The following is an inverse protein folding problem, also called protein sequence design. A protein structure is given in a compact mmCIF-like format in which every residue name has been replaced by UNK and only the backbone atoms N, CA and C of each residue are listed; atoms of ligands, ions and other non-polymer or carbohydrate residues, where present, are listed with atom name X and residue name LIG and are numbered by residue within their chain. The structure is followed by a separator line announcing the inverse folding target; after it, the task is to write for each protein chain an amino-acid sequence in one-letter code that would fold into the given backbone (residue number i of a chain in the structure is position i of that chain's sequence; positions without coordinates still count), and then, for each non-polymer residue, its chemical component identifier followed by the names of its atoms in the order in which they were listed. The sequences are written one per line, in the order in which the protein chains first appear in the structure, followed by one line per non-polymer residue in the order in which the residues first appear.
data_IF_237474186932
#
_entry.id   IF_237474186932
#
_cell.length_a   1.000
_cell.length_b   1.000
_cell.length_c   1.000
_cell.angle_alpha   90.00
_cell.angle_beta   90.00
_cell.angle_gamma   90.00
#
_symmetry.space_group_name_H-M   'P 1'
#
loop_
_entity.id
_entity.type
_entity.pdbx_description
1 polymer ?
#
# COMPACT_ATOMS: atom_id res chain seq x y z
N UNK A 1 -6.10 7.82 17.43
CA UNK A 1 -5.78 8.11 15.96
C UNK A 1 -4.72 7.22 15.04
N UNK A 2 -4.45 7.15 14.02
CA UNK A 2 -3.78 6.99 13.09
C UNK A 2 -2.14 6.45 13.31
N UNK A 3 -1.47 6.32 12.00
CA UNK A 3 -0.63 6.65 12.19
C UNK A 3 0.40 7.53 12.21
N UNK A 4 1.37 8.61 12.72
CA UNK A 4 1.75 9.06 12.69
C UNK A 4 2.24 10.23 11.36
N UNK A 5 2.33 11.42 10.72
CA UNK A 5 2.55 11.82 9.20
C UNK A 5 4.41 11.15 9.27
N UNK A 6 5.05 11.00 9.68
CA UNK A 6 6.23 10.74 9.73
C UNK A 6 6.53 9.55 9.45
N UNK A 7 5.97 8.71 10.22
CA UNK A 7 5.94 7.39 10.16
C UNK A 7 5.12 6.77 9.06
N UNK A 8 3.74 7.73 8.58
CA UNK A 8 3.22 6.98 7.64
C UNK A 8 4.33 7.23 6.36
N UNK A 9 5.19 8.35 6.29
CA UNK A 9 6.19 8.64 4.93
C UNK A 9 7.55 7.63 5.08
N UNK A 10 7.88 7.45 6.26
CA UNK A 10 8.60 5.88 6.74
C UNK A 10 7.82 4.59 6.36
N UNK A 11 6.70 4.25 6.84
CA UNK A 11 6.59 2.90 6.03
C UNK A 11 6.25 2.93 4.39
N UNK A 12 5.81 4.26 4.08
CA UNK A 12 5.81 4.43 2.36
C UNK A 12 7.25 4.52 1.44
N UNK A 13 8.32 4.75 2.45
CA UNK A 13 9.30 4.65 1.65
C UNK A 13 10.13 3.44 1.53
N UNK A 14 10.07 2.62 2.80
CA UNK A 14 10.36 1.28 2.78
C UNK A 14 9.51 0.28 2.01
N UNK A 15 8.11 0.57 1.69
CA UNK A 15 7.77 0.04 1.02
C UNK A 15 8.15 0.31 -0.35
N UNK A 16 8.38 1.24 -0.85
CA UNK A 16 8.69 1.58 -1.82
C UNK A 16 9.78 1.71 -2.71
N UNK A 17 10.96 1.00 -1.60
CA UNK A 17 12.07 0.85 -1.91
C UNK A 17 12.21 -0.81 -1.81
N UNK A 18 11.18 -0.96 -1.38
CA UNK A 18 10.94 -2.81 -1.60
C UNK A 18 10.60 -3.21 -3.02
N UNK A 19 9.61 -2.34 -3.16
CA UNK A 19 8.45 -2.43 -4.85
C UNK A 19 9.87 -2.28 -6.02
N UNK A 20 10.42 -1.42 -5.44
CA UNK A 20 11.60 -0.60 -6.49
C UNK A 20 12.65 -1.91 -7.16
N UNK A 21 12.96 -2.82 -5.63
CA UNK A 21 13.89 -3.92 -5.96
C UNK A 21 13.44 -4.91 -6.87
N UNK A 22 11.98 -5.22 -6.60
CA UNK A 22 11.23 -6.15 -7.15
C UNK A 22 11.22 -5.25 -8.81
N UNK A 23 11.28 -4.63 -9.16
CA UNK A 23 11.26 -3.70 -10.80
C UNK A 23 10.14 -3.22 -11.08
N UNK A 24 9.52 -2.74 -10.11
CA UNK A 24 8.21 -1.98 -10.12
C UNK A 24 8.38 -0.23 -10.12
N UNK A 25 8.14 0.33 -10.86
CA UNK A 25 8.34 1.66 -11.19
C UNK A 25 7.00 2.27 -9.75
N UNK A 26 7.15 3.36 -9.33
CA UNK A 26 6.45 4.35 -8.46
C UNK A 26 6.15 5.13 -9.12
N UNK A 27 4.75 5.15 -9.30
CA UNK A 27 3.86 6.16 -10.40
C UNK A 27 3.47 7.61 -9.63
N UNK A 28 3.29 7.01 -8.27
CA UNK A 28 2.73 7.93 -7.12
C UNK A 28 2.43 7.43 -6.06
N UNK A 29 2.51 8.48 -4.96
CA UNK A 29 2.91 8.30 -3.53
C UNK A 29 2.10 9.27 -3.11
N UNK A 30 0.83 8.56 -2.16
CA UNK A 30 -0.14 9.79 -1.31
C UNK A 30 -1.07 9.57 -2.65
N UNK A 31 -1.48 8.94 -3.23
CA UNK A 31 -2.60 9.57 -4.42
C UNK A 31 -3.95 10.00 -3.21
N UNK A 32 -4.93 10.90 -3.43
CA UNK A 32 -5.45 11.52 -2.59
C UNK A 32 -6.69 12.14 -3.17
N UNK A 33 -8.43 11.76 -2.82
CA UNK A 33 -9.42 12.50 -3.15
C UNK A 33 -10.41 12.10 -2.41
N UNK A 34 -11.17 12.97 -2.79
CA UNK A 34 -12.33 12.93 -1.82
C UNK A 34 -13.12 11.11 -0.93
N UNK A 35 -12.83 10.42 -2.17
CA UNK A 35 -13.58 8.91 -1.72
C UNK A 35 -12.50 8.51 -0.75
N UNK A 36 -11.18 8.72 -0.57
CA UNK A 36 -9.86 8.25 0.17
C UNK A 36 -8.39 8.70 0.06
N UNK A 37 -7.94 7.51 -0.35
CA UNK A 37 -6.09 7.65 -0.36
C UNK A 37 -5.43 6.43 -0.46
N UNK A 38 -5.00 6.39 -1.17
CA UNK A 38 -4.00 5.10 -1.79
C UNK A 38 -2.62 5.63 -1.66
N UNK A 39 -1.70 4.45 -0.49
CA UNK A 39 -0.65 5.10 -0.29
C UNK A 39 0.43 4.98 -1.41
N UNK A 40 0.29 4.19 -2.24
CA UNK A 40 1.43 4.13 -3.23
C UNK A 40 0.31 3.31 -4.71
N UNK A 41 0.99 3.90 -5.69
CA UNK A 41 0.44 3.16 -7.07
C UNK A 41 2.08 2.93 -7.76
N UNK A 42 1.74 1.70 -8.10
CA UNK A 42 3.26 1.53 -8.56
C UNK A 42 2.67 0.49 -10.41
N UNK A 43 3.62 0.28 -10.97
CA UNK A 43 3.35 -0.37 -12.18
C UNK A 43 4.72 -1.67 -12.93
N UNK A 44 4.23 -2.31 -13.27
CA UNK A 44 5.61 -3.02 -13.99
C UNK A 44 4.85 -3.38 -15.61
N UNK A 45 5.32 -4.68 -16.12
CA UNK A 45 4.87 -4.80 -17.90
C UNK A 45 3.38 -5.35 -17.66
N UNK A 46 2.98 -5.94 -16.77
CA UNK A 46 0.98 -6.21 -16.83
C UNK A 46 0.67 -5.44 -15.74
N UNK A 47 1.02 -5.01 -14.92
CA UNK A 47 -0.02 -4.24 -13.85
C UNK A 47 0.22 -3.04 -13.33
N UNK A 48 -1.33 -2.10 -13.43
CA UNK A 48 -1.00 -0.91 -12.35
C UNK A 48 -1.38 -1.66 -11.04
N UNK A 49 -0.21 -1.32 -10.02
CA UNK A 49 -0.92 -1.68 -8.59
C UNK A 49 -0.96 -1.14 -7.80
N UNK A 50 -2.56 -0.86 -6.82
CA UNK A 50 -2.60 0.51 -5.63
C UNK A 50 -2.14 -0.59 -4.37
N UNK A 51 -1.28 0.14 -3.94
CA UNK A 51 -0.90 -0.83 -2.63
C UNK A 51 -1.53 -0.05 -1.38
N UNK A 52 -1.95 -0.85 -0.56
CA UNK A 52 -1.81 -0.29 1.01
C UNK A 52 -0.82 -0.66 1.86
N UNK A 53 0.00 0.31 2.77
CA UNK A 53 1.00 -0.15 3.98
C UNK A 53 0.16 -0.12 4.77
N UNK A 54 0.58 -1.15 5.48
CA UNK A 54 0.32 -1.22 6.96
C UNK A 54 1.45 -1.46 8.12
N UNK A 55 1.92 -0.47 8.64
CA UNK A 55 2.86 -0.96 9.99
C UNK A 55 2.04 -1.26 11.13
N UNK A 56 2.69 -2.42 11.43
CA UNK A 56 2.14 -3.33 12.74
C UNK A 56 3.60 -3.19 13.37
N UNK A 57 3.43 -3.81 14.70
CA UNK A 57 4.13 -3.39 15.89
C UNK A 57 5.03 -4.96 16.28
N UNK A 58 3.37 -5.95 15.95
CA UNK A 58 4.04 -7.19 16.24
C UNK A 58 3.06 -8.22 15.43
N UNK A 59 4.12 -9.10 15.18
CA UNK A 59 3.34 -10.49 14.02
C UNK A 59 1.96 -10.99 14.64
N UNK A 60 2.30 -10.92 16.14
CA UNK A 60 1.74 -11.75 16.92
C UNK A 60 -0.37 -11.17 16.57
N UNK A 61 -0.08 -9.96 16.29
CA UNK A 61 -1.60 -9.43 16.19
C UNK A 61 -1.81 -9.08 15.02
N UNK A 62 -0.99 -9.44 13.96
CA UNK A 62 -1.60 -9.54 12.51
C UNK A 62 -2.61 -10.55 12.00
N UNK A 63 -3.48 -10.32 12.03
CA UNK A 63 -4.99 -11.14 11.71
C UNK A 63 -5.19 -10.51 10.46
N UNK A 64 -5.18 -11.58 8.92
CA UNK A 64 -5.52 -10.91 7.42
C UNK A 64 -6.88 -10.14 7.90
N UNK A 65 -8.05 -10.37 8.33
CA UNK A 65 -8.85 -9.25 8.60
C UNK A 65 -8.91 -8.45 9.41
N UNK A 66 -7.69 -7.99 9.92
CA UNK A 66 -7.09 -6.52 10.38
C UNK A 66 -6.50 -5.50 9.35
N UNK A 67 -6.04 -5.97 8.05
CA UNK A 67 -5.27 -4.86 7.49
C UNK A 67 -6.14 -4.52 6.27
N UNK A 68 -7.39 -4.82 6.07
CA UNK A 68 -8.17 -4.14 5.21
C UNK A 68 -9.54 -4.61 4.84
N UNK A 69 -10.13 -4.23 5.45
CA UNK A 69 -11.83 -4.42 5.40
C UNK A 69 -12.60 -4.14 4.15
N UNK A 70 -13.95 -4.20 4.35
CA UNK A 70 -14.58 -4.27 3.37
C UNK A 70 -15.13 -2.77 2.89
N UNK A 71 -15.16 -2.54 3.78
CA UNK A 71 -15.47 -0.80 4.15
C UNK A 71 -14.54 0.18 3.30
N UNK A 72 -12.91 -0.12 3.92
CA UNK A 72 -12.15 0.00 3.75
C UNK A 72 -11.71 0.06 2.16
N UNK A 73 -12.14 -1.50 1.20
CA UNK A 73 -11.65 -1.79 0.17
C UNK A 73 -12.24 -1.20 -0.44
N UNK A 74 -13.91 -0.61 -0.67
CA UNK A 74 -14.91 -0.14 -1.18
C UNK A 74 -14.14 1.02 -1.59
N UNK A 75 -13.17 1.78 -0.54
CA UNK A 75 -12.75 3.22 -0.64
C UNK A 75 -12.03 3.10 -1.53
N UNK A 76 -10.86 2.37 -1.37
CA UNK A 76 -9.78 2.34 -2.63
C UNK A 76 -10.46 1.90 -3.52
N UNK A 77 -11.10 0.69 -4.25
CA UNK A 77 -11.60 0.49 -5.52
C UNK A 77 -12.52 2.00 -5.99
N UNK A 78 -12.97 2.69 -5.32
CA UNK A 78 -13.43 4.11 -6.07
C UNK A 78 -12.32 5.23 -5.96
N UNK A 79 -11.47 5.30 -5.20
CA UNK A 79 -10.74 6.11 -5.11
C UNK A 79 -9.53 5.73 -6.82
N UNK A 80 -9.06 4.44 -6.52
CA UNK A 80 -8.56 4.00 -7.82
C UNK A 80 -9.23 4.20 -9.24
N UNK A 81 -10.83 4.06 -9.29
CA UNK A 81 -11.98 4.15 -10.41
C UNK A 81 -11.98 5.85 -10.88
N UNK A 82 -11.39 6.69 -10.30
CA UNK A 82 -10.95 7.86 -10.38
C UNK A 82 -9.12 8.41 -10.97
N UNK A 83 -8.39 7.53 -10.01
CA UNK A 83 -7.23 7.54 -11.03
C UNK A 83 -6.91 7.06 -12.37
N UNK A 84 -7.96 5.95 -12.19
CA UNK A 84 -8.20 5.49 -14.11
C UNK A 84 -8.55 5.90 -14.74
N UNK A 85 -9.33 7.14 -14.40
CA UNK A 85 -10.46 8.19 -15.36
C UNK A 85 -9.69 8.82 -15.55
N UNK A 86 -8.45 9.53 -14.92
CA UNK A 86 -7.47 10.83 -15.25
C UNK A 86 -6.46 9.87 -16.04
N UNK A 87 -5.75 8.80 -15.56
CA UNK A 87 -5.02 8.32 -16.24
C UNK A 87 -5.13 6.76 -16.62
N UNK A 88 -5.73 7.02 -17.84
CA UNK A 88 -6.16 5.73 -18.77
C UNK A 88 -4.41 4.70 -18.98
N UNK A 89 -5.18 3.40 -19.14
CA UNK A 89 -3.83 2.44 -18.95
C UNK A 89 -4.28 1.10 -19.45
N UNK A 90 -3.81 0.46 -19.85
CA UNK A 90 -3.69 -0.75 -20.68
C UNK A 90 -3.44 -1.90 -19.61
N UNK A 91 -2.43 -1.50 -18.57
CA UNK A 91 -2.23 -2.73 -18.06
C UNK A 91 -3.24 -2.82 -17.05
N UNK A 92 -3.30 -4.41 -16.52
CA UNK A 92 -4.10 -4.41 -14.82
C UNK A 92 -4.20 -4.18 -13.93
N UNK A 93 -5.42 -3.52 -13.61
CA UNK A 93 -5.13 -3.11 -12.38
C UNK A 93 -5.11 -4.08 -11.20
N UNK A 94 -4.38 -4.28 -10.23
CA UNK A 94 -4.65 -5.13 -8.51
C UNK A 94 -4.10 -4.32 -7.14
N UNK A 95 -5.00 -4.68 -6.56
CA UNK A 95 -5.51 -4.75 -5.26
C UNK A 95 -3.96 -5.24 -4.79
N UNK A 96 -2.93 -4.72 -4.00
CA UNK A 96 -2.08 -5.26 -3.36
C UNK A 96 -1.73 -4.84 -1.23
N UNK A 97 -2.05 -5.07 -0.54
CA UNK A 97 -0.99 -5.09 0.62
C UNK A 97 0.35 -5.11 0.80
N UNK A 98 0.94 -4.41 1.62
CA UNK A 98 2.23 -4.60 1.90
C UNK A 98 2.48 -4.25 3.69
N UNK A 99 2.47 -5.09 4.51
CA UNK A 99 2.87 -5.39 5.76
C UNK A 99 3.86 -4.67 6.71
N UNK A 100 4.50 -4.00 7.39
CA UNK A 100 5.72 -3.45 7.39
C UNK A 100 5.68 -4.32 9.22
N UNK A 101 6.37 -4.93 9.71
CA UNK A 101 6.72 -5.01 10.86
C UNK A 101 7.76 -4.54 11.85
N UNK A 102 7.31 -3.32 12.11
CA UNK A 102 8.26 -2.84 13.08
C UNK A 102 8.30 -2.28 14.34
N UNK A 103 8.81 -3.48 15.18
CA UNK A 103 8.50 -3.28 16.78
C UNK A 103 8.48 -2.22 17.55
N UNK A 104 9.86 -1.29 16.71
CA UNK A 104 10.59 0.08 17.88
C UNK A 104 10.07 0.99 16.85
N UNK A 105 9.10 0.92 16.22
CA UNK A 105 8.63 1.95 15.28
C UNK A 105 9.87 2.54 14.00
N UNK A 106 9.69 3.59 13.83
CA UNK A 106 11.19 4.20 12.69
C UNK A 106 12.46 3.78 13.35
N UNK A 107 12.66 3.35 14.75
CA UNK A 107 14.32 2.74 15.25
C UNK A 107 14.30 1.53 14.78
N UNK A 108 13.19 0.67 13.93
CA UNK A 108 13.51 -0.48 13.87
C UNK A 108 14.68 -0.99 13.17
N UNK A 109 15.76 -1.79 13.52
CA UNK A 109 16.93 -1.93 12.62
C UNK A 109 16.81 -2.70 11.10
N UNK A 110 15.67 -3.86 11.81
CA UNK A 110 15.30 -4.93 10.69
C UNK A 110 14.09 -4.73 10.27
N UNK A 111 13.28 -3.87 9.77
CA UNK A 111 11.75 -4.15 9.62
C UNK A 111 11.53 -5.28 8.98
N UNK A 112 10.68 -6.05 8.76
CA UNK A 112 10.18 -7.19 8.23
C UNK A 112 9.34 -7.27 7.38
N UNK A 113 8.90 -7.28 5.95
CA UNK A 113 8.79 -6.47 4.99
C UNK A 113 7.51 -8.33 4.44
N UNK A 114 6.23 -8.05 4.35
CA UNK A 114 5.18 -8.91 4.17
C UNK A 114 4.36 -8.59 2.98
N UNK A 115 4.37 -9.02 1.71
CA UNK A 115 3.64 -8.84 0.59
C UNK A 115 2.18 -9.25 0.18
N UNK A 116 1.37 -8.86 0.23
CA UNK A 116 0.08 -10.04 -0.22
C UNK A 116 -0.15 -9.34 -1.38
N UNK A 117 -0.11 -10.21 -2.47
CA UNK A 117 -0.43 -9.65 -3.92
C UNK A 117 -1.77 -10.12 -4.55
N UNK A 118 -2.59 -9.16 -4.88
CA UNK A 118 -3.96 -9.14 -5.28
C UNK A 118 -4.89 -9.75 -3.71
N UNK A 119 -4.54 -9.20 -2.89
CA UNK A 119 -5.31 -9.21 -1.86
C UNK A 119 -6.48 -9.31 -1.69
N UNK A 120 -6.87 -8.02 -2.71
CA UNK A 120 -8.35 -7.98 -2.59
C UNK A 120 -8.84 -8.04 -4.16
N UNK A 121 -10.07 -7.82 -4.84
CA UNK A 121 -10.41 -7.47 -5.87
C UNK A 121 -11.28 -6.64 -6.06
#
# INVERSE_FOLDING_TARGET
MGKSKLTGAWGEALAAEYLRKKRYIVVASGYRCRFGEIDLIVKNKAFLVFVEVKLRKSADFAQAMEYVDGRKQDRIRTTAALYLSESPTDLQPRFDVIEIYAPDGTQTLHPEIHHLEDAFQ
#
